data_IF_032998893401
#
_entry.id   IF_032998893401
#
_cell.length_a   1.000
_cell.length_b   1.000
_cell.length_c   1.000
_cell.angle_alpha   90.00
_cell.angle_beta   90.00
_cell.angle_gamma   90.00
#
_symmetry.space_group_name_H-M   'P 1'
#
loop_
_entity.id
_entity.type
_entity.pdbx_description
1 polymer ?
#
# COMPACT_ATOMS: atom_id res chain seq x y z
N UNK A 1 -30.87 31.73 26.73
CA UNK A 1 -29.77 31.91 25.88
C UNK A 1 -28.60 30.97 26.21
N UNK A 2 -28.07 30.61 27.66
CA UNK A 2 -27.22 29.22 27.79
C UNK A 2 -27.42 28.28 27.17
N UNK A 3 -28.23 27.29 27.10
CA UNK A 3 -28.54 26.21 26.41
C UNK A 3 -28.29 26.21 24.98
N UNK A 4 -28.52 27.02 24.02
CA UNK A 4 -28.04 26.90 22.36
C UNK A 4 -26.95 27.45 22.60
N UNK A 5 -26.34 27.87 23.05
CA UNK A 5 -24.41 28.13 23.21
C UNK A 5 -23.86 26.80 23.53
N UNK A 6 -24.67 25.80 24.42
CA UNK A 6 -24.02 24.74 24.79
C UNK A 6 -24.49 23.75 23.55
N UNK A 7 -25.36 23.55 22.93
CA UNK A 7 -25.56 22.74 22.15
C UNK A 7 -24.99 22.99 20.75
N UNK A 8 -24.80 24.48 20.25
CA UNK A 8 -23.32 24.48 19.78
C UNK A 8 -22.11 24.28 19.61
N UNK A 9 -21.73 24.38 21.11
CA UNK A 9 -20.06 23.94 21.66
C UNK A 9 -20.17 22.25 21.31
N UNK A 10 -21.20 21.32 21.96
CA UNK A 10 -21.50 20.06 21.63
C UNK A 10 -21.47 19.63 20.43
N UNK A 11 -22.08 20.37 19.25
CA UNK A 11 -21.86 20.41 17.76
C UNK A 11 -20.76 20.34 17.27
N UNK A 12 -19.51 21.45 17.72
CA UNK A 12 -18.89 21.71 16.98
C UNK A 12 -17.46 20.67 17.35
N UNK A 13 -18.18 20.38 19.08
CA UNK A 13 -16.89 19.43 19.55
C UNK A 13 -17.19 17.87 18.96
N UNK A 14 -18.33 17.76 18.39
CA UNK A 14 -18.86 16.29 17.53
C UNK A 14 -18.42 16.31 16.29
N UNK A 15 -18.14 17.26 15.52
CA UNK A 15 -17.67 17.55 14.44
C UNK A 15 -15.97 17.67 13.96
N UNK A 16 -15.66 17.79 15.10
CA UNK A 16 -14.52 17.43 15.44
C UNK A 16 -13.53 15.91 15.75
N UNK A 17 -14.28 15.11 16.03
CA UNK A 17 -14.30 14.16 16.26
C UNK A 17 -14.29 12.83 15.19
N UNK A 18 -15.41 13.26 14.14
CA UNK A 18 -15.44 12.80 12.75
C UNK A 18 -14.51 12.98 11.81
N UNK A 19 -13.41 13.65 12.16
CA UNK A 19 -12.36 14.01 11.18
C UNK A 19 -10.91 13.16 11.28
N UNK A 20 -10.68 12.32 12.36
CA UNK A 20 -10.23 11.48 12.85
C UNK A 20 -9.99 10.05 12.04
N UNK A 21 -10.63 9.85 10.98
CA UNK A 21 -10.89 8.68 9.97
C UNK A 21 -10.25 9.25 8.88
N UNK A 22 -8.79 9.05 8.45
CA UNK A 22 -7.51 8.90 8.00
C UNK A 22 -6.90 7.31 7.48
N UNK A 23 -8.05 6.95 7.05
CA UNK A 23 -7.55 5.42 6.99
C UNK A 23 -6.61 5.22 6.13
N UNK A 24 -5.40 4.83 6.46
CA UNK A 24 -4.23 4.07 5.76
C UNK A 24 -4.47 3.18 5.25
N UNK A 25 -4.45 2.82 4.00
CA UNK A 25 -4.95 1.36 3.32
C UNK A 25 -4.10 0.03 3.22
N UNK A 26 -3.06 0.37 4.28
CA UNK A 26 -2.29 -0.58 4.84
C UNK A 26 -2.55 -0.76 6.31
N UNK A 27 -2.59 -2.26 6.55
CA UNK A 27 -3.00 -1.91 8.34
C UNK A 27 -2.03 -1.69 9.06
N UNK A 28 -2.11 -1.12 10.39
CA UNK A 28 -0.65 -0.58 11.12
C UNK A 28 0.18 -1.78 11.19
N UNK A 29 -0.40 -2.67 11.64
CA UNK A 29 0.15 -4.28 11.65
C UNK A 29 1.29 -4.66 11.04
N UNK A 30 1.12 -4.77 9.50
CA UNK A 30 2.00 -4.86 8.72
C UNK A 30 2.42 -3.68 8.53
N UNK A 31 2.52 -2.99 8.62
CA UNK A 31 3.84 -1.33 8.67
C UNK A 31 4.51 -1.42 9.51
N UNK A 32 4.09 -1.91 11.15
CA UNK A 32 4.26 -2.02 12.33
C UNK A 32 6.17 -3.09 11.85
N UNK A 33 5.25 -4.63 11.25
CA UNK A 33 5.84 -5.97 10.66
C UNK A 33 6.60 -5.82 9.58
N UNK A 34 6.51 -4.62 8.86
CA UNK A 34 7.49 -4.36 7.76
C UNK A 34 9.34 -3.69 8.19
N UNK A 35 10.01 -4.59 7.64
CA UNK A 35 11.74 -3.75 8.14
C UNK A 35 12.08 -2.76 7.22
N UNK A 36 12.00 -1.51 8.26
CA UNK A 36 12.07 -0.30 7.12
C UNK A 36 13.66 0.15 6.35
N UNK A 37 14.38 -1.00 6.98
CA UNK A 37 15.98 -0.82 6.48
C UNK A 37 15.82 -1.95 5.15
N UNK A 38 14.55 -2.59 4.95
CA UNK A 38 14.76 -3.55 3.52
C UNK A 38 13.99 -2.56 2.61
N UNK A 39 15.17 -2.34 1.22
CA UNK A 39 14.65 -1.40 0.09
C UNK A 39 14.77 -2.72 -1.01
N UNK A 40 14.20 -2.60 -1.75
CA UNK A 40 13.68 -2.97 -2.99
C UNK A 40 15.26 -3.46 -3.59
N UNK A 41 16.02 -2.29 -3.99
CA UNK A 41 17.46 -3.10 -4.39
C UNK A 41 18.20 -3.86 -3.00
N UNK A 42 18.38 -3.96 -2.10
CA UNK A 42 19.01 -4.60 -1.52
C UNK A 42 18.61 -6.44 -1.06
N UNK A 43 16.98 -6.39 -1.39
CA UNK A 43 16.22 -7.94 -1.84
C UNK A 43 16.43 -8.15 -3.29
N UNK A 44 16.43 -7.42 -4.11
CA UNK A 44 16.65 -7.69 -5.59
C UNK A 44 17.84 -8.06 -5.91
N UNK A 45 19.16 -7.96 -4.86
CA UNK A 45 20.43 -8.48 -4.91
C UNK A 45 20.73 -9.79 -4.26
N UNK A 46 19.57 -9.92 -3.43
CA UNK A 46 20.42 -11.58 -2.97
C UNK A 46 18.60 -11.84 -2.36
N UNK A 47 17.37 -12.53 -3.09
CA UNK A 47 16.77 -12.73 -2.91
C UNK A 47 16.03 -13.72 -2.13
N UNK A 48 17.12 -14.83 -2.31
CA UNK A 48 17.33 -16.06 -1.34
C UNK A 48 17.23 -15.52 0.55
N UNK A 49 18.42 -14.57 0.69
CA UNK A 49 18.44 -13.94 1.94
C UNK A 49 17.12 -13.41 2.89
N UNK A 50 16.05 -12.91 2.06
CA UNK A 50 15.06 -12.06 2.50
C UNK A 50 14.02 -13.00 2.49
N UNK A 51 13.82 -14.33 2.24
CA UNK A 51 12.54 -14.83 2.38
C UNK A 51 11.90 -15.31 3.37
N UNK A 52 10.45 -14.56 3.54
CA UNK A 52 9.58 -14.51 4.64
C UNK A 52 9.73 -13.26 5.81
N UNK A 53 10.52 -12.26 4.53
CA UNK A 53 10.38 -10.87 5.45
C UNK A 53 9.26 -10.00 5.15
N UNK A 54 8.86 -9.29 5.86
CA UNK A 54 7.46 -8.44 5.37
C UNK A 54 8.06 -7.41 4.61
N UNK A 55 7.54 -6.58 3.78
CA UNK A 55 8.31 -5.29 2.78
C UNK A 55 6.80 -4.83 2.40
N UNK A 56 7.00 -3.36 2.38
CA UNK A 56 5.76 -2.87 1.61
C UNK A 56 6.21 -2.08 0.51
N UNK A 57 5.95 -2.20 -0.41
CA UNK A 57 6.22 -1.92 -1.91
C UNK A 57 5.38 -1.32 -2.61
N UNK A 58 5.17 -0.36 -3.61
CA UNK A 58 4.77 0.04 -4.39
C UNK A 58 5.16 0.10 -5.92
N UNK A 59 3.97 0.98 -6.77
CA UNK A 59 4.71 1.33 -8.24
C UNK A 59 3.87 1.18 -8.95
N UNK A 60 4.12 0.86 -10.45
CA UNK A 60 2.95 0.79 -11.40
C UNK A 60 2.71 -0.55 -11.82
N UNK A 61 1.46 -0.85 -11.92
CA UNK A 61 1.07 -2.34 -12.39
C UNK A 61 1.43 -2.17 -14.34
N UNK A 62 2.01 -3.23 -14.17
CA UNK A 62 2.41 -3.86 -15.57
C UNK A 62 1.50 -4.50 -16.12
N UNK A 63 1.34 -5.32 -15.71
CA UNK A 63 -0.04 -6.37 -15.85
C UNK A 63 -0.46 -7.50 -14.94
N UNK A 64 -1.88 -8.01 -15.00
CA UNK A 64 -2.19 -9.05 -14.35
C UNK A 64 -2.64 -10.25 -14.72
N UNK A 65 -1.96 -11.46 -14.12
CA UNK A 65 -2.72 -12.87 -15.11
C UNK A 65 -3.12 -13.43 -14.09
N UNK A 66 -4.27 -13.78 -14.46
CA UNK A 66 -5.48 -14.76 -13.69
C UNK A 66 -4.77 -15.88 -13.46
N UNK A 67 -4.60 -17.02 -12.36
CA UNK A 67 -3.98 -17.99 -12.27
C UNK A 67 -5.16 -19.40 -11.70
N UNK A 68 -4.55 -20.31 -11.55
CA UNK A 68 -5.68 -21.57 -11.20
C UNK A 68 -5.91 -21.23 -9.43
N UNK A 69 -5.06 -20.93 -9.12
CA UNK A 69 -5.59 -20.67 -7.87
C UNK A 69 -4.99 -19.12 -7.32
N UNK A 70 -5.83 -18.13 -7.74
CA UNK A 70 -5.28 -16.80 -7.57
C UNK A 70 -5.11 -15.63 -8.75
N UNK A 71 -4.16 -14.53 -8.66
CA UNK A 71 -3.78 -14.12 -9.52
C UNK A 71 -2.21 -13.49 -9.14
N UNK A 72 -2.27 -13.18 -10.01
CA UNK A 72 -0.34 -12.63 -10.18
C UNK A 72 -0.71 -11.01 -10.93
N UNK A 73 0.78 -10.44 -10.37
CA UNK A 73 0.38 -9.00 -10.68
C UNK A 73 2.01 -8.48 -10.66
N UNK A 74 2.61 -8.42 -11.78
CA UNK A 74 3.67 -7.72 -12.01
C UNK A 74 3.70 -6.07 -11.78
N UNK A 75 4.81 -5.77 -11.08
CA UNK A 75 4.85 -4.49 -10.85
C UNK A 75 5.92 -3.49 -11.17
N UNK A 76 6.21 -2.84 -11.64
CA UNK A 76 7.29 -1.86 -11.71
C UNK A 76 7.34 -1.04 -10.60
N UNK A 77 8.52 -1.25 -9.77
CA UNK A 77 8.74 -0.96 -8.34
C UNK A 77 8.83 0.56 -9.11
N UNK A 78 8.43 1.58 -7.79
CA UNK A 78 8.55 2.80 -7.41
C UNK A 78 8.73 3.39 -6.18
N UNK A 79 9.99 4.16 -6.06
CA UNK A 79 9.82 4.69 -4.26
C UNK A 79 8.43 4.89 -3.63
N UNK A 80 8.22 5.01 -2.41
CA UNK A 80 6.77 5.55 -2.04
C UNK A 80 7.15 6.52 -1.51
N UNK A 81 6.75 8.03 -1.18
CA UNK A 81 6.89 8.77 -0.36
C UNK A 81 5.93 8.49 1.37
N UNK A 82 6.15 9.22 1.83
CA UNK A 82 5.89 9.32 3.10
C UNK A 82 4.51 8.94 3.28
N UNK A 83 3.53 9.09 2.71
CA UNK A 83 2.45 8.93 2.41
C UNK A 83 1.81 6.82 1.79
N UNK A 84 3.17 6.94 1.04
CA UNK A 84 3.19 5.23 0.97
C UNK A 84 2.52 5.85 -0.62
N UNK A 85 2.61 6.93 -1.30
CA UNK A 85 2.11 7.02 -2.51
C UNK A 85 3.27 6.31 -3.68
N UNK A 86 3.45 5.89 -4.77
CA UNK A 86 4.39 5.65 -5.97
C UNK A 86 5.03 7.15 -6.38
N UNK A 87 5.97 7.36 -6.48
CA UNK A 87 6.99 8.37 -6.98
C UNK A 87 7.15 8.21 -8.16
N UNK A 88 7.29 9.52 -9.22
CA UNK A 88 8.23 9.71 -10.06
C UNK A 88 8.81 7.70 -10.88
N UNK A 89 8.12 7.92 -12.33
CA UNK A 89 8.66 6.88 -13.14
C UNK A 89 9.62 6.27 -13.33
N UNK A 90 10.86 7.45 -13.58
CA UNK A 90 12.03 7.54 -13.82
C UNK A 90 12.97 6.90 -12.62
N UNK A 91 12.45 6.74 -11.21
CA UNK A 91 12.58 6.25 -10.28
C UNK A 91 12.91 4.84 -10.06
N UNK A 92 12.54 4.09 -11.03
CA UNK A 92 12.32 2.52 -10.55
C UNK A 92 13.52 2.09 -10.71
N UNK A 93 13.78 0.79 -9.74
CA UNK A 93 14.84 0.05 -9.71
C UNK A 93 14.79 -1.57 -10.39
N UNK A 94 13.79 -1.63 -10.94
CA UNK A 94 13.37 -2.64 -11.50
C UNK A 94 11.77 -3.53 -11.23
N UNK A 95 11.54 -4.38 -11.46
CA UNK A 95 10.06 -5.14 -11.38
C UNK A 95 9.93 -6.05 -10.57
N UNK A 96 8.91 -6.46 -9.62
CA UNK A 96 8.13 -7.49 -9.21
C UNK A 96 7.05 -8.46 -9.20
N UNK A 97 6.65 -9.18 -8.82
CA UNK A 97 5.66 -10.20 -9.17
C UNK A 97 5.14 -10.25 -7.70
N UNK A 98 3.67 -10.03 -7.34
CA UNK A 98 3.33 -10.28 -6.55
C UNK A 98 1.66 -10.92 -6.75
N UNK A 99 1.89 -12.08 -5.85
CA UNK A 99 1.10 -12.96 -5.99
C UNK A 99 -0.24 -13.41 -4.76
N UNK A 100 -1.72 -13.51 -5.06
CA UNK A 100 -2.41 -13.51 -3.90
C UNK A 100 -3.45 -14.71 -4.45
N UNK A 101 -3.49 -15.33 -3.54
CA UNK A 101 -4.63 -16.33 -3.48
C UNK A 101 -6.14 -15.83 -3.92
N UNK A 102 -6.61 -14.95 -3.85
CA UNK A 102 -7.70 -14.32 -4.19
C UNK A 102 -7.14 -13.78 -5.49
N UNK A 103 -8.58 -13.91 -6.37
CA UNK A 103 -8.93 -13.65 -7.81
C UNK A 103 -9.00 -12.04 -7.67
N UNK A 104 -8.51 -11.51 -8.29
CA UNK A 104 -7.80 -9.89 -8.31
C UNK A 104 -8.68 -9.53 -10.31
N UNK A 105 -9.38 -9.19 -10.57
CA UNK A 105 -9.87 -8.36 -11.59
C UNK A 105 -8.75 -7.89 -12.19
N UNK A 106 -8.53 -8.51 -13.73
CA UNK A 106 -7.66 -7.37 -14.45
C UNK A 106 -8.03 -6.44 -15.10
N UNK A 107 -9.59 -6.28 -14.62
CA UNK A 107 -10.03 -4.93 -15.16
C UNK A 107 -10.20 -3.69 -14.19
N UNK A 108 -9.49 -4.46 -13.22
CA UNK A 108 -9.95 -3.81 -11.99
C UNK A 108 -7.94 -3.30 -11.59
N UNK A 109 -7.20 -4.14 -11.63
CA UNK A 109 -5.85 -4.08 -11.30
C UNK A 109 -5.44 -3.98 -12.59
N UNK A 110 -5.47 -3.18 -13.49
CA UNK A 110 -4.94 -2.92 -15.03
C UNK A 110 -3.44 -2.28 -14.97
N UNK A 111 -3.02 -2.74 -16.24
CA UNK A 111 -2.12 -1.71 -16.58
C UNK A 111 -1.70 -0.47 -16.81
N UNK A 112 -0.88 0.28 -15.78
CA UNK A 112 -0.89 2.05 -15.73
C UNK A 112 -1.31 2.28 -14.21
N UNK A 113 -1.94 1.36 -13.42
CA UNK A 113 -2.53 1.83 -12.07
C UNK A 113 -1.10 2.09 -11.40
N UNK A 114 -1.05 2.77 -10.44
CA UNK A 114 -0.24 3.09 -9.41
C UNK A 114 -1.04 2.26 -8.05
N UNK A 115 -0.02 2.07 -7.29
CA UNK A 115 -0.46 1.26 -5.52
C UNK A 115 0.47 1.05 -5.56
N UNK A 116 -0.02 0.15 -3.88
CA UNK A 116 1.70 -0.07 -3.21
C UNK A 116 0.96 -1.45 -2.41
N UNK A 117 1.56 -2.26 -2.53
CA UNK A 117 1.34 -3.74 -1.33
C UNK A 117 2.08 -3.61 -0.59
N UNK A 118 1.72 -4.13 0.83
CA UNK A 118 2.16 -4.60 1.60
C UNK A 118 2.36 -6.17 1.81
N UNK A 119 3.43 -7.02 1.39
CA UNK A 119 3.31 -8.30 1.57
C UNK A 119 4.72 -9.05 2.57
N UNK A 120 4.26 -10.43 2.12
CA UNK A 120 5.92 -11.31 3.33
C UNK A 120 6.31 -11.96 1.55
N UNK A 121 7.45 -11.13 1.85
CA UNK A 121 8.91 -12.33 0.52
C UNK A 121 8.52 -13.90 0.71
#
# INVERSE_FOLDING_TARGET
MKRRSFARLLLVMGLVWFAAGCAYPISQRLREEAQPNLTFAKVFSDPAEYVGSIVIWGGTIIGTTTLAKGSEITVLELPLDRWGRPEGAGLSEGRFIARDSAFLDPAVYRAGQAGRLGRRC
#
